data_IF_295318805104
#
_entry.id   IF_295318805104
#
_cell.length_a   1.000
_cell.length_b   1.000
_cell.length_c   1.000
_cell.angle_alpha   90.00
_cell.angle_beta   90.00
_cell.angle_gamma   90.00
#
_symmetry.space_group_name_H-M   'P 1'
#
loop_
_entity.id
_entity.type
_entity.pdbx_description
1 polymer ?
#
# COMPACT_ATOMS: atom_id res chain seq x y z
N UNK A 1 -0.76 3.13 19.75
CA UNK A 1 -1.01 3.51 19.03
C UNK A 1 0.35 4.18 18.00
N UNK A 2 0.43 3.81 16.63
CA UNK A 2 1.51 4.39 15.99
C UNK A 2 1.03 5.82 16.13
N UNK A 3 2.37 6.56 16.42
CA UNK A 3 2.03 8.03 15.63
C UNK A 3 2.85 8.54 14.50
N UNK A 4 1.90 8.81 13.41
CA UNK A 4 2.48 9.27 11.99
C UNK A 4 2.65 10.33 12.29
N UNK A 5 3.71 11.24 11.81
CA UNK A 5 3.77 12.94 11.39
C UNK A 5 2.43 13.07 10.66
N UNK A 6 1.82 13.84 10.80
CA UNK A 6 0.78 15.00 10.27
C UNK A 6 1.59 15.28 8.63
N UNK A 7 0.84 14.87 7.44
CA UNK A 7 1.66 15.61 6.30
C UNK A 7 0.90 16.71 6.00
N UNK A 8 2.15 17.82 5.27
CA UNK A 8 1.70 19.32 5.16
C UNK A 8 0.21 19.75 4.23
N UNK A 9 -0.34 18.09 3.53
CA UNK A 9 -1.57 18.11 2.98
C UNK A 9 -1.59 16.58 2.52
N UNK A 10 -3.12 16.41 2.59
CA UNK A 10 -3.78 15.26 2.58
C UNK A 10 -3.87 14.83 0.80
N UNK A 11 -4.06 14.08 0.32
CA UNK A 11 -4.55 13.41 -1.15
C UNK A 11 -5.90 14.11 -2.01
N UNK A 12 -6.59 13.93 -1.01
CA UNK A 12 -7.65 15.03 -1.24
C UNK A 12 -7.70 16.30 -1.38
N UNK A 13 -6.96 17.01 -1.19
CA UNK A 13 -6.26 18.08 -1.15
C UNK A 13 -5.80 18.45 -2.72
N UNK A 14 -5.35 17.82 -3.22
CA UNK A 14 -4.11 17.88 -4.49
C UNK A 14 -4.93 17.84 -5.37
N UNK A 15 -6.76 17.26 -5.56
CA UNK A 15 -6.86 16.93 -7.36
C UNK A 15 -8.33 16.55 -6.83
N UNK A 16 -9.59 17.78 -7.39
CA UNK A 16 -10.48 17.37 -7.98
C UNK A 16 -11.36 16.41 -8.19
N UNK A 17 -10.15 14.87 -8.72
CA UNK A 17 -10.66 14.06 -8.97
C UNK A 17 -10.16 12.50 -8.46
N UNK A 18 -10.96 11.85 -7.41
CA UNK A 18 -11.09 10.60 -7.14
C UNK A 18 -10.00 9.82 -7.49
N UNK A 19 -10.47 9.52 -9.19
CA UNK A 19 -10.08 8.64 -10.11
C UNK A 19 -8.71 9.34 -10.52
N UNK A 20 -8.29 10.25 -10.44
CA UNK A 20 -6.50 10.78 -11.28
C UNK A 20 -5.74 9.91 -10.53
N UNK A 21 -4.36 9.55 -11.29
CA UNK A 21 -3.34 8.58 -11.26
C UNK A 21 -2.59 9.57 -9.98
N UNK A 22 -2.22 10.53 -10.45
CA UNK A 22 -1.74 11.33 -9.48
C UNK A 22 -0.11 10.88 -9.34
N UNK A 23 0.09 10.35 -10.14
CA UNK A 23 2.12 9.69 -10.36
C UNK A 23 2.69 10.58 -10.17
N UNK A 24 3.73 10.48 -9.37
CA UNK A 24 4.61 11.42 -9.71
C UNK A 24 6.47 10.47 -9.41
N UNK A 25 7.17 11.33 -10.40
CA UNK A 25 8.52 10.61 -10.14
C UNK A 25 9.33 11.18 -8.50
N UNK A 26 9.75 10.53 -8.46
CA UNK A 26 10.25 10.82 -7.21
C UNK A 26 12.41 10.52 -7.00
N UNK A 27 12.76 10.60 -6.65
CA UNK A 27 14.40 10.49 -5.94
C UNK A 27 14.01 8.54 -5.49
N UNK A 28 15.34 7.68 -5.91
CA UNK A 28 15.36 6.78 -5.40
C UNK A 28 15.47 6.15 -4.02
N UNK A 29 16.12 7.60 -3.82
CA UNK A 29 16.21 7.38 -1.92
C UNK A 29 14.52 7.56 -1.53
N UNK A 30 13.76 7.83 -2.26
CA UNK A 30 12.40 7.62 -1.28
C UNK A 30 11.49 6.65 -2.16
N UNK A 31 12.03 5.48 -2.24
CA UNK A 31 11.24 4.25 -2.64
C UNK A 31 10.41 3.92 -1.43
N UNK A 32 11.13 3.86 -0.28
CA UNK A 32 10.24 3.51 0.79
C UNK A 32 10.28 4.28 1.84
N UNK A 33 9.65 4.74 2.69
CA UNK A 33 9.82 5.81 3.99
C UNK A 33 9.94 4.89 5.20
N UNK A 34 10.88 4.74 5.92
CA UNK A 34 11.59 4.06 6.87
C UNK A 34 10.27 4.48 8.21
N UNK A 35 10.54 3.68 9.25
CA UNK A 35 9.68 3.85 10.44
C UNK A 35 10.47 3.43 11.52
N UNK A 36 10.25 4.24 12.78
CA UNK A 36 10.93 3.94 13.82
C UNK A 36 9.58 2.83 14.77
N UNK A 37 8.40 2.46 14.89
CA UNK A 37 7.92 2.02 15.06
C UNK A 37 7.89 0.64 14.53
N UNK A 38 8.99 0.06 13.85
CA UNK A 38 8.97 -1.04 12.55
C UNK A 38 8.61 -2.43 13.41
N UNK A 39 8.73 -2.51 15.29
CA UNK A 39 8.19 -3.93 15.44
C UNK A 39 6.80 -3.73 15.90
N UNK A 40 5.80 -2.85 15.27
CA UNK A 40 4.39 -2.95 15.64
C UNK A 40 3.56 -3.15 13.75
N UNK A 41 4.50 -2.90 12.76
CA UNK A 41 4.42 -3.23 11.66
C UNK A 41 4.73 -5.11 11.39
N UNK A 42 5.81 -5.33 11.65
CA UNK A 42 6.54 -6.76 12.16
C UNK A 42 5.68 -7.26 12.74
N UNK A 43 5.72 -7.08 13.88
CA UNK A 43 4.31 -7.79 14.93
C UNK A 43 2.87 -8.00 13.76
N UNK A 44 1.92 -7.06 13.26
CA UNK A 44 1.36 -7.24 13.21
C UNK A 44 0.96 -8.07 11.90
N UNK A 45 2.78 -8.05 10.53
CA UNK A 45 2.58 -8.61 9.84
C UNK A 45 2.28 -10.12 10.27
N UNK A 46 2.91 -10.72 11.10
CA UNK A 46 3.48 -11.85 11.70
C UNK A 46 1.97 -12.69 12.05
N UNK A 47 1.25 -11.56 12.69
CA UNK A 47 -0.05 -12.09 13.35
C UNK A 47 -1.12 -12.12 12.49
N UNK A 48 -1.26 -11.58 11.39
CA UNK A 48 -2.26 -11.36 10.04
C UNK A 48 -2.13 -12.42 9.22
N UNK A 49 -0.24 -13.22 9.14
CA UNK A 49 0.32 -13.91 8.42
C UNK A 49 -0.53 -15.46 9.22
N UNK A 50 -0.30 -15.53 10.12
CA UNK A 50 -0.93 -16.59 11.03
C UNK A 50 -2.23 -17.13 10.90
N UNK A 51 -2.88 -15.62 10.97
CA UNK A 51 -4.55 -15.84 11.23
C UNK A 51 -5.16 -16.42 9.43
N UNK A 52 -4.19 -15.73 9.16
CA UNK A 52 -5.05 -15.91 7.56
C UNK A 52 -4.37 -16.14 6.28
N UNK A 53 -3.15 -16.75 6.89
CA UNK A 53 -2.25 -18.25 5.54
C UNK A 53 -2.05 -17.04 4.38
N UNK A 54 -2.73 -17.99 3.31
CA UNK A 54 -2.77 -17.53 2.03
C UNK A 54 -3.57 -16.36 1.36
N UNK A 55 -4.60 -15.54 2.19
CA UNK A 55 -5.38 -14.31 2.27
C UNK A 55 -3.77 -13.73 1.97
N UNK A 56 -3.40 -13.10 3.01
CA UNK A 56 -2.28 -12.36 2.72
C UNK A 56 -0.69 -12.41 2.51
N UNK A 57 -0.56 -13.76 2.28
CA UNK A 57 0.69 -14.03 1.28
C UNK A 57 0.37 -15.08 0.56
N UNK A 58 1.01 -15.11 -0.89
CA UNK A 58 0.69 -15.57 -2.14
C UNK A 58 1.56 -15.09 -2.87
N UNK A 59 2.23 -16.51 -3.50
CA UNK A 59 3.04 -16.53 -4.97
C UNK A 59 2.70 -17.38 -5.37
N UNK A 60 2.96 -16.88 -7.08
CA UNK A 60 3.39 -18.46 -8.04
C UNK A 60 4.85 -18.15 -8.59
N UNK A 61 4.91 -19.77 -8.51
CA UNK A 61 6.66 -20.86 -8.94
C UNK A 61 7.21 -19.37 -9.32
N UNK A 62 6.72 -18.92 -11.15
CA UNK A 62 7.54 -18.05 -11.45
C UNK A 62 7.79 -17.10 -11.05
N UNK A 63 7.37 -16.71 -9.62
CA UNK A 63 7.67 -14.95 -9.78
C UNK A 63 9.10 -15.77 -8.11
N UNK A 64 9.45 -16.28 -8.18
CA UNK A 64 10.92 -16.63 -7.37
C UNK A 64 11.82 -15.73 -7.63
N UNK A 65 12.66 -15.89 -9.10
CA UNK A 65 13.67 -14.62 -9.74
C UNK A 65 13.19 -13.16 -9.43
N UNK A 66 12.39 -12.67 -9.40
CA UNK A 66 11.76 -10.94 -8.46
C UNK A 66 11.77 -11.26 -7.34
N UNK A 67 11.52 -12.06 -6.99
CA UNK A 67 11.41 -11.80 -5.27
C UNK A 67 12.62 -11.96 -4.59
N UNK A 68 13.81 -12.44 -5.36
CA UNK A 68 15.25 -12.56 -4.68
C UNK A 68 15.73 -11.25 -5.09
N UNK A 69 15.66 -10.78 -6.48
CA UNK A 69 15.93 -9.46 -7.31
C UNK A 69 15.72 -8.67 -6.00
N UNK A 70 14.30 -8.42 -5.36
CA UNK A 70 13.52 -7.58 -4.85
C UNK A 70 14.34 -7.61 -3.75
N UNK A 71 14.20 -8.78 -2.78
CA UNK A 71 14.79 -8.46 -1.37
C UNK A 71 16.89 -8.34 -1.39
N UNK A 72 17.17 -8.56 -2.46
CA UNK A 72 18.22 -8.02 -3.05
C UNK A 72 18.47 -6.46 -3.00
N UNK A 73 17.61 -5.43 -3.96
CA UNK A 73 17.33 -4.26 -3.76
C UNK A 73 16.93 -3.67 -2.44
N UNK A 74 15.80 -4.00 -2.18
CA UNK A 74 15.12 -3.52 -0.79
C UNK A 74 16.55 -3.30 0.03
N UNK A 75 17.65 -4.62 0.60
CA UNK A 75 18.50 -4.51 1.49
C UNK A 75 19.78 -3.33 1.39
N UNK A 76 19.72 -3.26 -0.87
CA UNK A 76 20.63 -2.40 -0.68
C UNK A 76 20.02 -0.95 -0.35
N UNK A 77 18.74 -0.80 -0.67
CA UNK A 77 18.14 0.43 -0.45
C UNK A 77 18.46 0.82 0.78
N UNK A 78 17.75 0.01 1.85
CA UNK A 78 17.84 0.17 2.98
C UNK A 78 19.46 0.76 3.70
N UNK A 79 20.33 -0.28 3.03
CA UNK A 79 21.44 0.30 4.44
C UNK A 79 22.23 1.38 3.10
N UNK A 80 22.05 1.11 2.16
CA UNK A 80 22.70 2.92 1.43
C UNK A 80 21.65 3.94 1.68
N UNK A 81 20.43 4.58 1.27
CA UNK A 81 19.62 5.34 1.24
C UNK A 81 18.90 5.57 3.17
N UNK A 82 18.68 5.09 3.96
CA UNK A 82 18.19 4.57 4.50
C UNK A 82 19.35 4.06 5.97
N UNK A 83 20.89 4.54 5.91
CA UNK A 83 21.72 4.05 6.82
C UNK A 83 21.47 4.43 8.15
N UNK A 84 21.08 5.33 8.20
CA UNK A 84 20.85 6.09 9.68
C UNK A 84 19.55 5.44 10.72
N UNK A 85 19.04 4.35 10.06
CA UNK A 85 18.02 3.55 10.60
C UNK A 85 18.28 2.39 10.63
N UNK A 86 18.68 1.60 9.93
CA UNK A 86 19.06 0.69 9.22
C UNK A 86 20.99 0.15 8.66
N UNK A 87 20.99 -0.83 9.79
CA UNK A 87 22.50 -1.57 9.60
C UNK A 87 23.25 -2.93 9.21
N UNK A 88 23.88 -3.29 8.69
CA UNK A 88 24.52 -5.10 9.05
C UNK A 88 25.48 -5.26 9.49
N UNK A 89 25.16 -6.05 10.28
CA UNK A 89 25.34 -7.26 11.42
C UNK A 89 25.72 -8.49 11.07
N UNK A 90 27.03 -9.35 10.26
CA UNK A 90 27.54 -10.24 9.80
C UNK A 90 26.30 -10.44 8.35
N UNK A 91 25.73 -11.50 8.51
CA UNK A 91 24.44 -12.21 7.59
C UNK A 91 23.26 -11.59 7.85
N UNK A 92 23.28 -10.81 8.64
CA UNK A 92 21.75 -9.95 9.48
C UNK A 92 21.44 -8.70 9.08
N UNK A 93 20.05 -8.44 8.74
CA UNK A 93 20.06 -6.60 8.54
C UNK A 93 19.64 -6.27 9.85
N UNK A 94 19.77 -5.09 10.18
CA UNK A 94 19.64 -4.45 11.93
C UNK A 94 18.07 -3.52 11.53
N UNK A 95 17.37 -3.30 11.98
CA UNK A 95 16.99 -2.06 12.19
C UNK A 95 17.28 -1.35 13.61
N UNK A 96 17.82 0.02 13.40
CA UNK A 96 18.87 0.23 14.82
C UNK A 96 18.01 1.05 15.51
N UNK A 97 16.92 1.93 15.09
CA UNK A 97 16.01 2.25 16.59
C UNK A 97 15.34 1.09 17.31
N UNK A 98 15.32 -0.02 16.80
CA UNK A 98 14.58 -1.26 17.72
C UNK A 98 15.79 -2.01 18.15
N UNK A 99 16.97 -2.25 17.22
CA UNK A 99 17.31 -3.66 17.88
C UNK A 99 17.17 -4.78 16.88
N UNK A 100 15.74 -5.06 16.45
CA UNK A 100 15.42 -5.84 15.75
C UNK A 100 16.36 -6.17 14.49
N UNK A 101 16.83 -7.72 14.62
CA UNK A 101 17.52 -8.19 13.56
C UNK A 101 16.57 -9.56 12.36
N UNK A 102 17.24 -9.11 11.32
CA UNK A 102 16.53 -10.35 10.00
C UNK A 102 17.42 -11.19 9.52
N UNK A 103 16.98 -12.03 9.23
CA UNK A 103 17.87 -13.36 8.75
C UNK A 103 17.76 -12.55 6.76
N UNK A 104 18.83 -12.66 6.31
CA UNK A 104 18.78 -12.42 4.97
C UNK A 104 18.48 -13.54 4.21
N UNK A 105 17.56 -13.77 3.31
CA UNK A 105 17.30 -14.75 2.66
C UNK A 105 18.25 -15.23 1.59
N UNK A 106 19.25 -16.62 1.70
CA UNK A 106 19.84 -17.47 1.04
C UNK A 106 18.71 -17.82 -0.15
N UNK A 107 19.49 -17.41 -1.38
CA UNK A 107 19.25 -16.96 -2.79
C UNK A 107 18.25 -18.21 -3.32
N UNK A 108 17.82 -19.71 -2.76
CA UNK A 108 16.87 -20.27 -2.86
C UNK A 108 16.17 -20.92 -2.41
N UNK A 109 15.61 -19.77 -1.42
CA UNK A 109 14.44 -19.57 -0.65
C UNK A 109 13.23 -19.43 -1.57
N UNK A 110 12.00 -19.92 -1.47
CA UNK A 110 10.59 -19.93 -1.93
C UNK A 110 10.04 -18.42 -0.58
N UNK A 111 10.36 -18.16 0.46
CA UNK A 111 10.21 -17.15 0.86
C UNK A 111 11.24 -15.89 0.91
N UNK A 112 11.61 -15.27 -0.45
CA UNK A 112 12.25 -14.05 -0.32
C UNK A 112 11.84 -12.69 0.02
N UNK A 113 10.39 -12.93 -0.86
CA UNK A 113 9.23 -11.44 -0.30
C UNK A 113 9.02 -11.78 0.87
N UNK A 114 8.13 -12.50 1.51
CA UNK A 114 8.17 -12.98 2.57
C UNK A 114 9.14 -12.15 4.14
N UNK A 115 10.11 -12.75 3.90
CA UNK A 115 10.97 -12.28 4.65
C UNK A 115 11.58 -10.55 4.53
N UNK A 116 12.12 -10.49 3.04
CA UNK A 116 12.00 -8.91 2.97
C UNK A 116 10.95 -7.62 3.34
N UNK A 117 9.98 -8.54 3.06
CA UNK A 117 8.32 -7.85 3.76
C UNK A 117 8.47 -7.15 5.20
N UNK A 118 9.22 -8.04 6.43
CA UNK A 118 9.29 -8.19 7.21
C UNK A 118 10.62 -6.53 7.85
N UNK A 119 11.02 -6.78 6.83
CA UNK A 119 12.27 -5.58 6.91
C UNK A 119 11.72 -3.89 6.91
N UNK A 120 10.39 -3.92 6.37
CA UNK A 120 9.73 -2.66 6.13
C UNK A 120 8.31 -3.00 6.73
N UNK A 121 7.47 -1.68 7.03
CA UNK A 121 6.03 -1.65 7.46
C UNK A 121 5.41 -1.39 5.79
N UNK A 122 5.70 -1.72 4.96
CA UNK A 122 5.45 -1.56 3.30
C UNK A 122 4.93 -2.64 3.29
N UNK A 123 3.41 -2.89 2.60
CA UNK A 123 2.99 -4.67 2.01
C UNK A 123 3.82 -4.32 0.82
N UNK A 124 3.88 -5.77 0.10
CA UNK A 124 5.30 -5.72 -0.99
C UNK A 124 4.63 -6.31 -2.04
N UNK A 125 4.01 -5.92 -3.54
CA UNK A 125 3.69 -7.05 -4.05
C UNK A 125 4.14 -6.95 -5.48
N UNK A 126 4.40 -7.80 -6.27
CA UNK A 126 5.18 -8.31 -7.79
C UNK A 126 4.08 -8.15 -8.55
N UNK A 127 4.19 -7.72 -9.41
CA UNK A 127 3.82 -7.71 -11.18
C UNK A 127 4.72 -7.81 -11.94
N UNK A 128 4.36 -8.98 -13.25
CA UNK A 128 5.26 -9.40 -14.36
C UNK A 128 4.29 -9.66 -15.40
N UNK A 129 5.23 -9.35 -16.58
CA UNK A 129 4.79 -9.15 -17.78
C UNK A 129 4.06 -10.59 -18.02
N UNK A 130 2.88 -10.72 -18.45
CA UNK A 130 2.31 -12.48 -18.97
C UNK A 130 1.70 -11.89 -19.95
N UNK A 131 1.71 -12.64 -21.41
CA UNK A 131 1.27 -12.33 -22.53
C UNK A 131 0.75 -10.99 -22.74
N UNK A 132 1.91 -10.16 -22.55
CA UNK A 132 1.60 -8.77 -22.66
C UNK A 132 0.98 -7.89 -21.59
N UNK A 133 0.56 -8.41 -20.34
CA UNK A 133 0.18 -7.56 -19.39
C UNK A 133 0.54 -8.12 -18.15
N UNK A 134 0.54 -6.76 -17.24
CA UNK A 134 1.09 -6.75 -15.72
C UNK A 134 0.44 -8.14 -15.10
N UNK A 135 0.37 -9.05 -14.48
CA UNK A 135 -0.20 -9.70 -13.39
C UNK A 135 0.26 -9.46 -12.15
N UNK A 136 -0.64 -9.62 -10.98
CA UNK A 136 0.37 -9.93 -9.93
C UNK A 136 0.68 -11.48 -9.86
N UNK A 137 2.09 -11.40 -9.39
CA UNK A 137 2.53 -13.09 -9.12
C UNK A 137 2.37 -12.97 -7.80
N UNK A 138 3.22 -12.35 -6.88
CA UNK A 138 3.36 -12.33 -5.84
C UNK A 138 2.85 -11.39 -5.03
N UNK A 139 2.76 -11.53 -3.55
CA UNK A 139 2.57 -10.29 -2.53
C UNK A 139 2.28 -10.40 -1.24
N UNK A 140 3.02 -9.89 -0.80
CA UNK A 140 2.76 -10.12 1.06
C UNK A 140 2.02 -8.59 1.23
N UNK A 141 0.52 -8.74 1.52
CA UNK A 141 0.12 -7.65 1.63
C UNK A 141 -0.95 -8.06 2.85
N UNK A 142 -0.37 -7.47 4.12
CA UNK A 142 -1.13 -7.96 5.64
C UNK A 142 -1.84 -7.14 5.85
N UNK A 143 -2.05 -5.57 5.10
CA UNK A 143 -2.80 -4.46 5.26
C UNK A 143 -3.85 -4.03 4.26
N UNK A 144 -4.22 -5.24 3.84
CA UNK A 144 -5.59 -5.14 2.60
C UNK A 144 -6.79 -3.74 3.01
N UNK A 145 -7.23 -3.29 1.84
CA UNK A 145 -8.40 -2.32 1.98
C UNK A 145 -9.16 -2.99 1.22
N UNK A 146 -10.08 -3.92 2.06
CA UNK A 146 -11.55 -4.60 1.38
C UNK A 146 -11.23 -5.55 -0.07
N UNK A 147 -10.23 -6.17 0.17
CA UNK A 147 -10.00 -6.98 -1.24
C UNK A 147 -9.45 -8.27 -0.28
N UNK A 148 -9.26 -9.61 -1.43
CA UNK A 148 -8.54 -11.03 -1.04
C UNK A 148 -7.74 -11.10 -1.88
N UNK A 149 -6.44 -11.31 -1.62
CA UNK A 149 -5.30 -11.64 -2.23
C UNK A 149 -5.16 -12.94 -3.34
N UNK A 150 -5.87 -13.39 -2.57
CA UNK A 150 -6.54 -15.14 -3.57
C UNK A 150 -6.71 -14.45 -4.71
N UNK A 151 -8.04 -14.04 -5.14
CA UNK A 151 -8.93 -13.39 -6.44
C UNK A 151 -8.28 -12.51 -6.87
N UNK A 152 -7.16 -12.36 -6.68
CA UNK A 152 -6.11 -10.98 -7.13
C UNK A 152 -4.76 -11.75 -7.73
N UNK A 153 -4.40 -12.41 -7.23
CA UNK A 153 -3.32 -13.34 -7.75
C UNK A 153 -3.33 -14.28 -8.92
N UNK A 154 -2.86 -13.69 -9.90
CA UNK A 154 -2.43 -14.54 -11.35
C UNK A 154 -3.21 -13.06 -12.30
N UNK A 155 -4.03 -12.28 -11.74
CA UNK A 155 -4.86 -11.82 -12.47
C UNK A 155 -4.23 -10.26 -13.00
N UNK A 156 -4.68 -9.95 -14.41
CA UNK A 156 -4.13 -8.40 -15.04
C UNK A 156 -4.49 -7.72 -13.79
N UNK A 157 -3.67 -6.30 -13.97
CA UNK A 157 -4.14 -5.07 -13.54
C UNK A 157 -5.69 -4.65 -13.55
N UNK A 158 -6.20 -5.04 -14.54
CA UNK A 158 -7.16 -4.40 -15.06
C UNK A 158 -8.38 -4.96 -14.63
N UNK A 159 -8.01 -6.51 -13.94
CA UNK A 159 -9.03 -7.40 -13.20
C UNK A 159 -8.94 -6.70 -12.02
N UNK A 160 -7.86 -6.79 -11.53
CA UNK A 160 -7.76 -6.34 -9.97
C UNK A 160 -8.19 -4.96 -9.36
N UNK A 161 -8.75 -4.22 -10.73
CA UNK A 161 -9.58 -2.73 -10.33
C UNK A 161 -10.53 -3.27 -10.93
N UNK A 162 -11.21 -4.15 -11.31
CA UNK A 162 -12.50 -3.82 -12.02
C UNK A 162 -13.74 -3.66 -11.23
N UNK A 163 -13.82 -3.79 -10.06
CA UNK A 163 -14.86 -3.31 -8.62
C UNK A 163 -14.34 -1.40 -9.26
N UNK A 164 -13.47 -0.59 -9.33
CA UNK A 164 -13.51 0.41 -9.17
C UNK A 164 -14.75 0.79 -10.70
N UNK A 165 -15.03 1.79 -10.08
CA UNK A 165 -16.59 2.23 -11.20
C UNK A 165 -15.57 3.42 -12.20
N UNK A 166 -15.67 2.77 -13.84
CA UNK A 166 -15.06 4.03 -14.64
C UNK A 166 -13.53 3.93 -14.79
N UNK A 167 -12.90 2.75 -13.85
CA UNK A 167 -11.61 2.66 -14.07
C UNK A 167 -11.03 2.22 -16.02
N UNK A 168 -11.87 0.77 -16.18
CA UNK A 168 -11.29 0.44 -17.71
C UNK A 168 -11.61 1.69 -19.04
N UNK A 169 -12.29 2.14 -18.71
CA UNK A 169 -12.73 3.24 -19.73
C UNK A 169 -11.63 4.64 -19.69
N UNK A 170 -11.21 4.97 -18.91
CA UNK A 170 -10.94 5.97 -18.30
C UNK A 170 -8.51 6.22 -18.27
N UNK A 171 -9.18 4.41 -17.11
CA UNK A 171 -7.44 4.58 -16.77
C UNK A 171 -6.67 3.21 -17.07
N UNK A 172 -7.41 2.16 -17.43
CA UNK A 172 -6.79 0.79 -17.69
C UNK A 172 -5.84 0.73 -18.82
N UNK A 173 -6.07 1.50 -20.04
CA UNK A 173 -5.17 1.86 -20.73
C UNK A 173 -3.70 2.48 -20.71
N UNK A 174 -4.24 3.43 -19.82
CA UNK A 174 -3.33 4.51 -19.62
C UNK A 174 -2.08 3.50 -18.11
N UNK A 175 -2.99 3.13 -17.51
CA UNK A 175 -2.20 2.27 -16.23
C UNK A 175 -0.96 1.17 -16.97
N UNK A 176 -1.34 -0.01 -18.38
CA UNK A 176 -0.38 -0.71 -18.86
C UNK A 176 0.47 -0.28 -19.77
N UNK A 177 0.25 1.02 -20.25
CA UNK A 177 1.24 1.67 -21.17
C UNK A 177 1.97 2.44 -20.27
N UNK A 178 1.68 3.12 -19.31
CA UNK A 178 2.49 3.55 -18.36
C UNK A 178 3.40 2.38 -18.02
N UNK A 179 3.10 1.32 -17.23
CA UNK A 179 3.86 0.55 -16.73
C UNK A 179 4.45 -0.30 -17.65
N UNK A 180 4.69 -0.60 -19.15
CA UNK A 180 5.10 -0.54 -19.97
C UNK A 180 6.54 0.03 -20.28
N UNK A 181 5.80 1.43 -20.00
CA UNK A 181 7.24 2.47 -20.43
C UNK A 181 7.96 2.96 -19.20
N UNK A 182 6.94 2.41 -18.06
CA UNK A 182 8.30 3.23 -16.80
C UNK A 182 9.34 2.46 -16.66
N UNK A 183 10.57 3.44 -16.91
CA UNK A 183 11.98 3.17 -17.02
C UNK A 183 12.57 2.41 -15.49
N UNK A 184 13.13 1.55 -16.07
CA UNK A 184 14.55 0.57 -15.29
C UNK A 184 15.10 2.05 -13.83
N UNK A 185 14.65 1.79 -12.19
CA UNK A 185 15.28 2.48 -10.96
C UNK A 185 14.89 3.33 -11.33
N UNK A 186 13.55 4.53 -12.06
CA UNK A 186 12.60 5.40 -11.77
C UNK A 186 11.66 4.60 -10.58
N UNK A 187 11.53 5.58 -9.82
CA UNK A 187 10.43 5.44 -8.54
C UNK A 187 9.52 6.52 -8.57
N UNK A 188 8.56 5.87 -8.64
CA UNK A 188 7.26 6.51 -9.08
C UNK A 188 6.12 6.55 -7.90
N UNK A 189 5.46 7.95 -7.39
CA UNK A 189 5.03 7.65 -6.00
C UNK A 189 3.78 8.04 -6.58
N UNK A 190 2.58 7.62 -5.63
CA UNK A 190 1.03 8.21 -5.86
C UNK A 190 0.09 8.15 -3.95
N UNK A 191 -0.48 8.72 -4.19
CA UNK A 191 -1.15 8.60 -2.72
C UNK A 191 -2.59 8.81 -2.69
N UNK A 192 -3.15 7.22 -2.80
CA UNK A 192 -4.57 7.31 -2.22
C UNK A 192 -5.39 7.39 -0.48
N UNK A 193 -6.36 7.57 -0.80
CA UNK A 193 -7.00 7.76 0.70
C UNK A 193 -8.57 7.01 0.90
N UNK A 194 -8.97 6.44 1.95
CA UNK A 194 -10.38 5.78 2.64
C UNK A 194 -10.37 6.48 3.92
N UNK A 195 -11.85 6.09 4.32
CA UNK A 195 -12.27 5.85 5.67
C UNK A 195 -12.47 4.63 5.97
N UNK A 196 -12.00 4.16 7.19
CA UNK A 196 -12.34 3.37 7.85
C UNK A 196 -13.03 3.50 9.71
N UNK A 197 -13.38 2.40 10.48
CA UNK A 197 -14.46 2.89 11.80
C UNK A 197 -13.31 2.26 13.25
N UNK A 198 -11.98 1.49 12.36
CA UNK A 198 -11.17 0.80 13.46
C UNK A 198 -10.00 1.59 13.13
N UNK A 199 -8.70 0.72 14.03
CA UNK A 199 -7.55 1.11 13.97
C UNK A 199 -6.66 0.05 13.18
N UNK A 200 -7.53 -1.00 12.40
CA UNK A 200 -6.55 -2.19 12.42
C UNK A 200 -6.24 -1.83 10.77
N UNK A 201 -4.76 -2.21 10.65
CA UNK A 201 -4.34 -1.77 9.19
C UNK A 201 -4.94 -2.86 8.35
N UNK A 202 -5.55 -4.05 8.88
CA UNK A 202 -6.06 -5.11 7.89
C UNK A 202 -7.63 -4.88 7.87
N UNK A 203 -7.90 -4.68 6.69
CA UNK A 203 -9.66 -4.47 5.97
C UNK A 203 -9.87 -5.18 5.55
N UNK A 204 -10.38 -6.19 5.87
CA UNK A 204 -10.78 -7.53 5.06
C UNK A 204 -12.40 -7.23 4.53
N UNK A 205 -12.82 -7.52 3.00
CA UNK A 205 -14.24 -7.29 3.31
C UNK A 205 -15.11 -8.06 4.08
N UNK A 206 -16.38 -7.16 4.33
CA UNK A 206 -16.94 -7.46 5.57
C UNK A 206 -18.36 -7.39 4.73
N UNK A 207 -19.05 -8.20 4.64
CA UNK A 207 -20.62 -8.90 4.28
C UNK A 207 -21.57 -7.32 4.61
N UNK A 208 -22.74 -6.87 4.15
CA UNK A 208 -23.41 -5.51 4.11
C UNK A 208 -23.36 -5.23 5.70
N UNK A 209 -22.61 -4.16 6.57
CA UNK A 209 -23.21 -3.58 7.38
C UNK A 209 -23.60 -2.84 7.58
N UNK A 210 -25.00 -2.62 8.50
CA UNK A 210 -25.60 -1.49 8.94
C UNK A 210 -24.95 0.26 8.89
N UNK A 211 -25.15 1.05 8.66
CA UNK A 211 -24.84 2.23 8.72
C UNK A 211 -24.20 2.52 10.29
N UNK A 212 -22.93 3.17 10.36
CA UNK A 212 -22.56 3.42 11.23
C UNK A 212 -23.39 4.35 12.32
N UNK A 213 -22.99 4.30 13.46
CA UNK A 213 -23.75 5.05 14.36
C UNK A 213 -22.87 6.33 14.48
N UNK A 214 -23.67 7.84 14.38
CA UNK A 214 -22.88 8.95 14.74
C UNK A 214 -22.05 9.55 15.85
N UNK A 215 -21.67 8.46 17.05
CA UNK A 215 -20.50 8.31 17.77
C UNK A 215 -19.37 7.75 17.55
N UNK A 216 -19.47 6.79 16.40
CA UNK A 216 -18.30 5.87 15.85
C UNK A 216 -17.23 6.62 15.62
N UNK A 217 -15.98 6.51 16.08
CA UNK A 217 -14.64 7.03 15.47
C UNK A 217 -14.61 6.67 14.67
N UNK A 218 -13.95 7.78 13.55
CA UNK A 218 -13.32 7.33 12.08
C UNK A 218 -11.92 7.52 11.70
N UNK A 219 -12.15 7.00 10.69
CA UNK A 219 -10.12 6.99 11.02
C UNK A 219 -9.51 7.57 9.35
N UNK A 220 -8.90 8.62 9.06
CA UNK A 220 -8.64 8.56 7.32
C UNK A 220 -7.57 7.67 7.45
N UNK A 221 -7.27 6.60 6.96
CA UNK A 221 -6.77 5.73 5.59
C UNK A 221 -6.13 6.75 4.71
N UNK A 222 -4.91 6.81 4.89
CA UNK A 222 -4.02 7.51 3.43
C UNK A 222 -2.69 6.20 3.51
N UNK A 223 -3.11 5.88 1.83
CA UNK A 223 -1.85 5.26 1.03
C UNK A 223 -0.95 5.52 0.91
N UNK A 224 0.48 5.49 1.05
CA UNK A 224 1.28 5.85 0.32
C UNK A 224 1.77 4.28 -0.93
N UNK A 225 1.68 4.94 -2.40
CA UNK A 225 1.92 3.90 -3.51
C UNK A 225 3.22 4.22 -3.91
N UNK A 226 4.14 3.41 -3.91
CA UNK A 226 5.17 3.57 -4.03
C UNK A 226 5.77 2.92 -5.78
N UNK A 227 6.08 2.76 -6.93
CA UNK A 227 6.47 1.70 -8.02
C UNK A 227 7.78 1.83 -8.34
N UNK A 228 8.64 0.36 -8.64
CA UNK A 228 9.77 0.70 -9.38
C UNK A 228 9.88 -0.68 -9.91
N UNK A 229 10.65 -0.93 -11.01
CA UNK A 229 10.98 -1.76 -12.24
C UNK A 229 11.82 -2.33 -11.78
N UNK A 230 11.96 -3.48 -11.36
CA UNK A 230 13.33 -3.87 -11.60
C UNK A 230 14.43 -4.08 -12.72
N UNK A 231 16.00 -4.39 -12.20
CA UNK A 231 16.35 -3.87 -13.47
C UNK A 231 17.22 -5.61 -13.74
N UNK A 232 16.34 -6.12 -13.31
CA UNK A 232 17.30 -7.73 -14.42
C UNK A 232 15.78 -8.34 -14.60
N UNK A 233 14.97 -8.44 -13.78
CA UNK A 233 13.51 -9.53 -14.45
C UNK A 233 12.57 -8.36 -14.95
N UNK A 234 12.81 -7.38 -15.11
CA UNK A 234 11.84 -6.20 -15.61
C UNK A 234 10.44 -6.44 -14.94
N UNK A 235 10.17 -7.30 -13.32
CA UNK A 235 9.32 -6.92 -12.86
C UNK A 235 8.79 -5.79 -12.07
N UNK A 236 7.61 -5.31 -11.90
CA UNK A 236 7.40 -4.02 -11.02
C UNK A 236 6.99 -3.93 -9.74
N UNK A 237 7.66 -3.73 -8.81
CA UNK A 237 7.25 -3.76 -7.29
C UNK A 237 6.22 -2.95 -7.03
N UNK A 238 5.50 -2.70 -6.70
CA UNK A 238 4.67 -1.91 -5.79
C UNK A 238 4.56 -2.40 -4.30
N UNK A 239 5.34 -0.68 -4.01
CA UNK A 239 5.54 -1.39 -2.53
C UNK A 239 3.93 -0.14 -2.03
N UNK A 240 3.46 -0.52 -0.68
CA UNK A 240 1.98 0.45 -0.17
C UNK A 240 2.53 0.27 1.51
N UNK A 241 2.47 2.08 1.52
CA UNK A 241 2.46 2.28 2.99
C UNK A 241 1.28 2.41 3.97
N UNK A 242 0.42 1.80 4.40
CA UNK A 242 -0.01 2.89 5.11
C UNK A 242 -0.11 3.48 6.61
N UNK A 243 -1.09 5.01 6.50
CA UNK A 243 -1.22 5.61 7.35
C UNK A 243 -2.79 5.72 8.23
N UNK A 244 -2.78 5.74 9.53
CA UNK A 244 -4.05 5.98 9.97
C UNK A 244 -4.08 7.54 11.02
N UNK A 245 -4.98 8.47 10.56
CA UNK A 245 -5.11 8.90 11.50
C UNK A 245 -6.77 10.05 11.98
N UNK A 246 -7.07 9.38 13.26
CA UNK A 246 -8.02 9.62 13.58
C UNK A 246 -8.56 11.10 13.34
N UNK A 247 -9.95 11.34 12.52
CA UNK A 247 -10.31 11.97 11.75
C UNK A 247 -10.55 13.59 12.35
N UNK A 248 -10.49 13.86 13.83
CA UNK A 248 -10.59 15.01 14.31
C UNK A 248 -8.70 15.71 14.08
N UNK A 249 -7.55 14.31 14.37
CA UNK A 249 -6.36 14.72 13.97
C UNK A 249 -6.28 15.42 12.89
N UNK A 250 -6.96 15.71 11.74
CA UNK A 250 -6.84 16.46 10.66
C UNK A 250 -7.55 18.39 10.75
N UNK A 251 -7.74 18.37 11.62
CA UNK A 251 -8.53 19.47 12.28
C UNK A 251 -6.71 20.63 12.63
N UNK A 252 -5.70 19.65 12.63
CA UNK A 252 -4.39 20.25 12.60
C UNK A 252 -3.93 20.89 11.19
N UNK A 253 -3.95 20.44 10.32
CA UNK A 253 -4.18 20.93 8.89
C UNK A 253 -4.90 21.48 8.40
N UNK A 254 -4.41 22.95 7.76
CA UNK A 254 -5.59 24.00 7.28
C UNK A 254 -6.33 23.09 6.37
N UNK A 255 -7.68 23.82 6.44
CA UNK A 255 -8.86 23.41 5.43
C UNK A 255 -8.72 21.84 5.22
N UNK A 256 -8.43 20.66 5.83
CA UNK A 256 -8.33 19.39 5.46
C UNK A 256 -9.49 19.12 5.57
N UNK A 257 -10.66 19.16 6.65
CA UNK A 257 -11.94 18.52 7.04
C UNK A 257 -12.46 19.08 5.69
N UNK A 258 -12.67 20.93 5.56
CA UNK A 258 -13.23 21.39 4.52
C UNK A 258 -13.13 20.68 3.45
N UNK A 259 -12.23 20.48 2.53
CA UNK A 259 -11.31 20.25 1.27
C UNK A 259 -11.94 18.40 1.69
N UNK A 260 -12.10 17.81 2.40
CA UNK A 260 -12.48 16.43 2.56
C UNK A 260 -14.02 16.05 2.59
N UNK A 261 -14.62 16.93 2.98
CA UNK A 261 -16.18 17.14 2.94
C UNK A 261 -16.84 17.38 1.06
N UNK A 262 -15.96 18.44 0.58
CA UNK A 262 -15.83 18.88 -0.99
C UNK A 262 -15.77 17.28 -1.87
N UNK A 263 -14.26 16.93 -1.67
CA UNK A 263 -14.03 15.51 -2.34
C UNK A 263 -15.18 14.74 -2.27
N UNK A 264 -15.86 14.49 -0.87
CA UNK A 264 -16.74 13.62 -0.70
C UNK A 264 -18.03 14.10 -1.33
N UNK A 265 -18.52 15.32 -1.29
CA UNK A 265 -19.44 15.89 -2.14
C UNK A 265 -19.44 15.60 -3.66
N UNK A 266 -18.15 15.88 -3.93
CA UNK A 266 -17.87 15.37 -5.60
C UNK A 266 -18.05 13.93 -6.10
N UNK A 267 -18.33 13.18 -5.30
CA UNK A 267 -18.43 11.81 -5.50
C UNK A 267 -19.48 11.69 -6.53
N UNK A 268 -19.35 10.82 -7.80
CA UNK A 268 -20.39 9.97 -8.70
C UNK A 268 -20.89 9.38 -7.84
N UNK A 269 -22.44 8.97 -8.01
CA UNK A 269 -23.10 7.54 -7.40
C UNK A 269 -22.04 6.76 -7.40
N UNK A 270 -21.70 6.13 -8.24
CA UNK A 270 -20.93 4.45 -8.69
C UNK A 270 -19.79 4.65 -7.78
N UNK A 271 -18.97 6.15 -7.44
CA UNK A 271 -17.89 6.01 -6.50
C UNK A 271 -18.27 6.10 -5.00
N UNK A 272 -19.51 6.85 -4.46
CA UNK A 272 -19.88 6.57 -3.61
C UNK A 272 -21.03 5.17 -2.66
N UNK A 273 -20.65 4.98 -3.77
CA UNK A 273 -21.31 3.23 -3.76
C UNK A 273 -20.23 2.33 -3.53
N UNK A 274 -19.15 2.67 -4.02
CA UNK A 274 -17.77 1.95 -4.28
C UNK A 274 -16.82 2.09 -3.19
N UNK A 275 -17.05 3.70 -2.33
CA UNK A 275 -16.58 3.80 -1.52
C UNK A 275 -17.53 3.91 -0.28
N UNK A 276 -18.87 3.40 -0.30
CA UNK A 276 -19.42 2.92 0.97
C UNK A 276 -19.91 3.93 1.66
N UNK A 277 -20.12 4.92 1.31
CA UNK A 277 -20.44 6.60 1.70
C UNK A 277 -21.42 6.34 2.79
N UNK A 278 -22.06 5.43 2.14
CA UNK A 278 -23.72 5.10 3.21
C UNK A 278 -23.64 4.71 4.81
N UNK A 279 -22.26 3.84 4.60
CA UNK A 279 -22.40 3.40 5.51
C UNK A 279 -21.59 4.33 6.41
N UNK A 280 -20.46 5.44 6.38
CA UNK A 280 -19.75 6.23 7.13
C UNK A 280 -20.53 7.83 7.09
N UNK A 281 -21.81 7.73 6.32
CA UNK A 281 -22.18 9.04 6.62
C UNK A 281 -23.00 9.83 8.07
N UNK A 282 -23.42 8.87 8.47
CA UNK A 282 -24.19 8.87 9.94
C UNK A 282 -22.72 9.51 10.88
N UNK A 283 -21.41 8.97 11.13
CA UNK A 283 -20.19 9.22 11.64
C UNK A 283 -19.68 10.52 11.08
N UNK A 284 -19.64 10.38 9.65
CA UNK A 284 -19.01 11.76 9.17
C UNK A 284 -19.45 12.80 9.32
N UNK A 285 -20.98 13.00 9.53
CA UNK A 285 -21.66 14.34 9.86
C UNK A 285 -21.17 15.32 10.93
N UNK A 286 -20.23 14.47 11.90
CA UNK A 286 -20.03 15.74 12.88
C UNK A 286 -19.11 16.19 12.91
N UNK A 287 -18.16 15.84 11.57
CA UNK A 287 -16.51 16.72 11.36
C UNK A 287 -16.91 17.24 9.90
N UNK A 288 -17.63 17.18 9.22
CA UNK A 288 -18.08 17.65 8.03
C UNK A 288 -19.21 18.31 7.88
#
# INVERSE_FOLDING_TARGET
MINYPLPAKLPHMHTDSVLHMGMQTVPQSRWLETCVDLEVYHSHKLQVRKNYGQKVFASLADSQPPQQELATLLRQHLLHDHAQVYGQMGDRLVHLPSGMRFDIPVSDGLDSLWSASLWVADDLLIMQPVDGQYCLTAASLCSPSSWHLQDKLGQPMARIHDPVPGIHQQLTPKIDQFLNNMATGQVVERRNWSLQETQDLAQFPQSTASPLAPSTPLFYRMERQSLLRLPETQAIVFAIRIYLYALPELEQIQDALPSLRQAIDSLSPALWDYKNMDFYAPALAKYC
#
